data_IF_073165811729
#
_entry.id   IF_073165811729
#
_cell.length_a   1.000
_cell.length_b   1.000
_cell.length_c   1.000
_cell.angle_alpha   90.00
_cell.angle_beta   90.00
_cell.angle_gamma   90.00
#
_symmetry.space_group_name_H-M   'P 1'
#
loop_
_entity.id
_entity.type
_entity.pdbx_description
1 polymer ?
#
# COMPACT_ATOMS: atom_id res chain seq x y z
N UNK A 1 -5.84 7.21 -29.31
CA UNK A 1 -6.35 5.95 -28.82
C UNK A 1 -5.70 5.81 -27.11
N UNK A 2 -7.43 5.23 -26.53
CA UNK A 2 -6.91 4.92 -25.14
C UNK A 2 -5.67 4.32 -25.01
N UNK A 3 -4.67 4.32 -23.92
CA UNK A 3 -3.76 3.35 -23.08
C UNK A 3 -4.42 1.82 -23.50
N UNK A 4 -3.68 1.41 -23.96
CA UNK A 4 -4.26 -0.47 -23.81
C UNK A 4 -4.05 -1.05 -21.92
N UNK A 5 -4.97 -1.25 -21.56
CA UNK A 5 -5.21 -1.82 -20.63
C UNK A 5 -4.76 -3.55 -20.37
N UNK A 6 -3.97 -4.25 -19.31
CA UNK A 6 -3.57 -5.66 -19.49
C UNK A 6 -4.68 -5.76 -18.68
N UNK A 7 -4.87 -7.36 -19.73
CA UNK A 7 -5.94 -8.19 -19.05
C UNK A 7 -5.96 -8.77 -18.04
N UNK A 8 -6.91 -8.84 -16.89
CA UNK A 8 -6.60 -9.71 -15.35
C UNK A 8 -7.54 -10.79 -15.33
N UNK A 9 -6.75 -11.67 -14.71
CA UNK A 9 -7.85 -12.98 -14.42
C UNK A 9 -9.42 -12.56 -13.36
N UNK A 10 -8.71 -11.68 -12.61
CA UNK A 10 -9.57 -10.91 -11.16
C UNK A 10 -9.98 -12.50 -9.93
N UNK A 11 -8.91 -13.24 -10.35
CA UNK A 11 -8.99 -14.28 -9.26
C UNK A 11 -9.53 -14.22 -7.43
N UNK A 12 -9.75 -14.67 -7.35
CA UNK A 12 -10.58 -14.63 -6.07
C UNK A 12 -10.46 -16.14 -5.07
N UNK A 13 -9.75 -15.68 -3.79
CA UNK A 13 -9.37 -17.07 -3.39
C UNK A 13 -10.35 -16.83 -1.35
N UNK A 14 -10.37 -17.44 -0.81
CA UNK A 14 -10.84 -17.20 0.79
C UNK A 14 -9.58 -16.39 1.75
N UNK A 15 -9.97 -15.41 1.87
CA UNK A 15 -9.01 -14.46 2.72
C UNK A 15 -9.14 -14.75 4.26
N UNK A 16 -9.88 -15.79 4.49
CA UNK A 16 -9.97 -16.00 5.94
C UNK A 16 -9.94 -17.82 6.05
N UNK A 17 -9.94 -18.51 7.27
CA UNK A 17 -9.76 -19.43 7.50
C UNK A 17 -10.13 -19.61 8.48
N UNK A 18 -11.25 -20.97 9.08
CA UNK A 18 -11.62 -21.14 10.36
C UNK A 18 -10.98 -21.79 11.40
N UNK A 19 -11.07 -21.85 12.39
CA UNK A 19 -9.94 -22.52 13.18
C UNK A 19 -10.70 -22.82 14.83
N UNK A 20 -10.20 -24.06 15.14
CA UNK A 20 -10.70 -24.01 16.53
C UNK A 20 -9.89 -23.39 17.50
N UNK A 21 -10.23 -22.50 18.47
CA UNK A 21 -9.52 -21.50 19.26
C UNK A 21 -10.24 -22.22 20.93
N UNK A 22 -9.23 -22.05 21.92
CA UNK A 22 -9.93 -21.99 23.28
C UNK A 22 -9.65 -20.33 24.01
N UNK A 23 -10.77 -19.88 24.81
CA UNK A 23 -10.78 -18.92 25.29
C UNK A 23 -9.87 -19.00 27.10
N UNK A 24 -10.18 -17.42 28.18
CA UNK A 24 -9.60 -17.72 28.77
C UNK A 24 -9.72 -18.77 29.84
N UNK A 25 -11.51 -19.79 29.73
CA UNK A 25 -12.09 -20.61 30.96
C UNK A 25 -11.98 -22.23 30.34
N UNK A 26 -11.02 -22.10 28.80
CA UNK A 26 -10.75 -23.53 28.50
C UNK A 26 -11.69 -24.02 27.60
N UNK A 27 -12.29 -22.92 27.26
CA UNK A 27 -14.25 -23.95 26.38
C UNK A 27 -13.45 -23.22 25.11
N UNK A 28 -14.15 -24.48 24.16
CA UNK A 28 -13.45 -24.28 22.75
C UNK A 28 -14.69 -23.73 21.78
N UNK A 29 -13.92 -22.65 21.09
CA UNK A 29 -14.83 -21.88 20.38
C UNK A 29 -14.30 -21.43 18.69
N UNK A 30 -14.83 -21.30 17.91
CA UNK A 30 -14.64 -20.80 16.53
C UNK A 30 -14.14 -19.61 16.43
N UNK A 31 -12.94 -19.58 15.76
CA UNK A 31 -12.55 -17.94 15.05
C UNK A 31 -11.92 -18.29 13.98
N UNK A 32 -11.90 -17.03 13.10
CA UNK A 32 -11.43 -16.79 11.79
C UNK A 32 -10.36 -16.04 11.92
N UNK A 33 -8.98 -16.40 10.92
CA UNK A 33 -7.74 -15.88 10.93
C UNK A 33 -7.59 -15.67 9.51
N UNK A 34 -6.41 -14.84 9.27
CA UNK A 34 -6.61 -14.51 7.98
C UNK A 34 -5.34 -15.65 6.88
N UNK A 35 -6.28 -15.69 5.77
CA UNK A 35 -5.00 -16.45 4.94
C UNK A 35 -3.65 -16.30 5.42
N UNK A 36 -2.46 -16.53 4.98
CA UNK A 36 -1.16 -16.17 4.36
C UNK A 36 -1.29 -17.49 3.53
N UNK A 37 -0.28 -17.15 2.22
CA UNK A 37 0.12 -17.99 0.97
C UNK A 37 0.98 -17.00 0.12
N UNK A 38 1.34 -17.85 -0.22
CA UNK A 38 2.72 -17.61 -1.19
C UNK A 38 1.98 -16.99 -2.71
N UNK A 39 2.81 -16.78 -3.16
CA UNK A 39 2.16 -15.26 -4.46
C UNK A 39 3.84 -15.61 -5.32
N UNK A 40 3.63 -16.44 -5.88
CA UNK A 40 5.20 -16.40 -7.00
C UNK A 40 4.76 -16.00 -8.28
N UNK A 41 5.43 -14.07 -8.59
CA UNK A 41 5.51 -13.41 -9.57
C UNK A 41 6.33 -14.07 -10.30
N UNK A 42 5.88 -13.83 -11.89
CA UNK A 42 6.28 -14.77 -12.81
C UNK A 42 6.49 -13.40 -14.20
N UNK A 43 7.23 -13.03 -14.70
CA UNK A 43 7.70 -11.60 -15.50
C UNK A 43 7.90 -11.97 -16.70
N UNK A 44 6.98 -12.64 -18.02
CA UNK A 44 7.79 -13.35 -19.46
C UNK A 44 8.49 -14.32 -18.80
N UNK A 45 7.80 -15.35 -18.42
CA UNK A 45 8.30 -17.12 -17.97
C UNK A 45 9.38 -16.73 -17.03
N UNK A 46 10.14 -15.45 -16.72
CA UNK A 46 11.20 -15.17 -15.95
C UNK A 46 10.46 -15.39 -14.26
N UNK A 47 10.99 -15.88 -13.05
CA UNK A 47 10.50 -15.75 -11.74
C UNK A 47 11.75 -14.76 -11.25
N UNK A 48 9.99 -13.59 -10.38
CA UNK A 48 10.76 -12.15 -9.94
C UNK A 48 11.34 -12.44 -8.18
N UNK A 49 9.96 -12.74 -7.96
CA UNK A 49 9.91 -12.36 -6.06
C UNK A 49 8.47 -13.69 -5.93
N UNK A 50 8.63 -14.41 -4.80
CA UNK A 50 7.46 -15.01 -3.78
C UNK A 50 7.40 -13.94 -2.42
N UNK A 51 6.17 -13.46 -2.77
CA UNK A 51 5.29 -12.55 -1.64
C UNK A 51 4.50 -13.20 -0.83
N UNK A 52 4.36 -13.55 0.71
CA UNK A 52 3.60 -13.77 1.13
C UNK A 52 2.18 -13.01 1.33
N UNK A 53 0.83 -13.44 1.31
CA UNK A 53 -0.06 -12.27 0.74
C UNK A 53 -1.77 -12.56 1.66
N UNK A 54 -2.68 -12.15 1.71
CA UNK A 54 -3.64 -12.41 1.67
C UNK A 54 -4.61 -12.92 0.53
N UNK A 55 -4.59 -12.52 -0.56
CA UNK A 55 -4.91 -12.67 -1.49
C UNK A 55 -6.34 -11.60 -2.29
N UNK A 56 -6.43 -10.48 -1.54
CA UNK A 56 -7.03 -9.75 -1.40
C UNK A 56 -7.39 -8.68 -2.78
N UNK A 57 -6.14 -8.25 -3.30
CA UNK A 57 -5.76 -7.90 -4.51
C UNK A 57 -4.75 -8.20 -5.27
N UNK A 58 -4.36 -9.57 -5.94
CA UNK A 58 -3.34 -10.05 -6.26
C UNK A 58 -2.84 -9.74 -7.98
N UNK A 59 -3.59 -9.46 -8.49
CA UNK A 59 -3.36 -8.61 -9.93
C UNK A 59 -2.76 -7.26 -9.70
N UNK A 60 -3.54 -6.55 -8.80
CA UNK A 60 -3.08 -5.32 -8.69
C UNK A 60 -1.82 -5.03 -7.71
N UNK A 61 -1.53 -6.45 -6.70
CA UNK A 61 -0.08 -6.56 -5.89
C UNK A 61 0.98 -6.63 -6.94
N UNK A 62 0.38 -7.24 -8.03
CA UNK A 62 1.55 -7.84 -8.98
C UNK A 62 1.71 -6.30 -9.27
N UNK A 63 0.95 -5.78 -10.44
CA UNK A 63 1.64 -4.46 -10.81
C UNK A 63 2.00 -3.65 -10.00
N UNK A 64 1.81 -3.55 -8.81
CA UNK A 64 2.61 -2.55 -7.39
C UNK A 64 3.98 -2.55 -7.54
N UNK A 65 4.21 -4.22 -7.72
CA UNK A 65 5.35 -4.62 -7.41
C UNK A 65 6.13 -4.46 -8.52
N UNK A 66 5.78 -4.37 -9.71
CA UNK A 66 6.24 -4.07 -11.40
C UNK A 66 6.60 -2.66 -11.35
N UNK A 67 6.11 -1.80 -11.12
CA UNK A 67 5.70 -0.29 -10.61
C UNK A 67 6.84 0.00 -9.97
N UNK A 68 6.68 -0.56 -8.49
CA UNK A 68 7.65 0.34 -7.32
C UNK A 68 9.06 -0.36 -7.60
N UNK A 69 9.36 -1.44 -8.11
CA UNK A 69 10.42 -1.96 -8.55
C UNK A 69 11.36 -2.00 -9.94
N UNK A 70 10.37 -0.91 -10.52
CA UNK A 70 11.04 -0.14 -12.07
C UNK A 70 11.11 -1.29 -13.19
N UNK A 71 10.56 -1.92 -12.46
CA UNK A 71 10.58 -3.52 -14.02
C UNK A 71 9.99 -3.17 -15.11
N UNK A 72 8.85 -2.30 -15.04
CA UNK A 72 8.02 -2.11 -16.43
C UNK A 72 7.53 -0.13 -16.11
N UNK A 73 7.60 0.28 -17.51
CA UNK A 73 7.62 1.44 -17.71
C UNK A 73 6.25 2.15 -17.95
N UNK A 74 5.85 0.95 -18.81
CA UNK A 74 4.33 1.54 -18.74
C UNK A 74 3.67 0.52 -18.86
N UNK A 75 2.26 0.76 -18.12
CA UNK A 75 1.43 -0.22 -18.07
C UNK A 75 0.75 -0.76 -19.19
N UNK A 76 0.98 -0.11 -20.51
CA UNK A 76 0.69 -0.72 -21.87
C UNK A 76 1.51 -1.52 -22.15
N UNK A 77 3.03 -1.42 -21.28
CA UNK A 77 3.76 -2.30 -22.02
C UNK A 77 3.44 -3.93 -21.60
N UNK A 78 2.22 -3.99 -20.57
CA UNK A 78 1.64 -5.30 -19.72
C UNK A 78 0.96 -5.63 -20.84
N UNK A 79 0.46 -7.20 -21.30
CA UNK A 79 -0.48 -7.76 -22.20
C UNK A 79 -1.56 -8.17 -21.20
N UNK A 80 -0.97 -9.00 -19.73
CA UNK A 80 -1.90 -10.08 -19.17
C UNK A 80 -1.34 -10.15 -17.78
N UNK A 81 -2.18 -9.77 -16.85
CA UNK A 81 -1.72 -10.50 -15.28
C UNK A 81 -2.91 -11.84 -14.74
N UNK A 82 -2.19 -13.09 -14.77
CA UNK A 82 -2.98 -14.02 -14.59
C UNK A 82 -2.51 -14.81 -13.40
N UNK A 83 -3.73 -14.99 -12.04
CA UNK A 83 -3.47 -15.31 -11.03
C UNK A 83 -3.98 -16.65 -10.89
N UNK A 84 -3.33 -17.79 -10.53
CA UNK A 84 -3.48 -19.30 -10.63
C UNK A 84 -3.39 -19.58 -9.05
N UNK A 85 -4.41 -19.36 -7.96
CA UNK A 85 -4.05 -20.05 -6.40
C UNK A 85 -4.09 -21.83 -6.69
N UNK A 86 -4.06 -22.33 -7.62
CA UNK A 86 -3.72 -23.78 -7.39
C UNK A 86 -2.56 -24.27 -7.09
N UNK A 87 -1.10 -23.14 -8.35
CA UNK A 87 -0.03 -23.14 -8.43
C UNK A 87 0.64 -22.07 -7.35
N UNK A 88 0.03 -21.29 -6.82
CA UNK A 88 0.57 -19.91 -6.47
C UNK A 88 1.03 -19.15 -7.25
N UNK A 89 0.83 -18.65 -8.14
CA UNK A 89 1.52 -18.04 -8.97
C UNK A 89 0.95 -17.26 -9.39
N UNK A 90 1.66 -16.29 -10.32
CA UNK A 90 1.35 -15.05 -11.02
C UNK A 90 2.24 -14.70 -12.27
N UNK A 91 1.16 -15.12 -13.38
CA UNK A 91 1.92 -15.21 -14.44
C UNK A 91 1.40 -13.78 -15.61
N UNK A 92 2.86 -12.21 -15.49
CA UNK A 92 2.74 -11.33 -16.36
C UNK A 92 3.18 -11.60 -17.41
N UNK A 93 2.52 -11.02 -18.38
CA UNK A 93 2.83 -10.98 -20.07
C UNK A 93 2.99 -10.13 -20.58
N UNK A 94 4.41 -9.38 -20.91
CA UNK A 94 4.29 -8.20 -21.44
C UNK A 94 4.08 -8.11 -22.71
N UNK A 95 3.72 -7.40 -23.74
CA UNK A 95 3.44 -7.40 -25.35
C UNK A 95 4.83 -7.26 -26.30
N UNK A 96 5.96 -6.63 -25.62
CA UNK A 96 6.76 -6.78 -26.39
C UNK A 96 8.38 -7.30 -25.98
N UNK A 97 8.40 -8.18 -24.60
CA UNK A 97 9.78 -8.33 -24.19
C UNK A 97 10.25 -7.06 -23.32
N UNK A 98 10.49 -7.36 -22.01
CA UNK A 98 11.33 -6.77 -20.97
C UNK A 98 12.97 -6.48 -21.23
N UNK A 99 13.69 -5.59 -21.80
CA UNK A 99 15.06 -5.85 -22.34
C UNK A 99 15.73 -5.78 -20.57
N UNK A 100 16.74 -6.39 -20.82
CA UNK A 100 17.46 -6.82 -19.70
C UNK A 100 17.22 -7.41 -18.27
N UNK A 101 15.70 -7.83 -18.56
CA UNK A 101 15.54 -8.44 -16.88
C UNK A 101 15.92 -9.34 -16.52
N UNK A 102 16.76 -10.43 -16.74
CA UNK A 102 17.20 -11.03 -15.74
C UNK A 102 18.72 -10.67 -15.42
N UNK A 103 19.33 -9.44 -16.07
CA UNK A 103 20.39 -8.82 -15.49
C UNK A 103 19.88 -7.81 -14.52
N UNK A 104 18.18 -6.93 -14.32
CA UNK A 104 18.03 -6.28 -14.02
C UNK A 104 17.73 -7.46 -12.38
N UNK A 105 17.20 -8.54 -12.74
CA UNK A 105 16.83 -9.47 -11.65
C UNK A 105 18.27 -10.01 -10.45
N UNK A 106 19.12 -10.41 -11.78
CA UNK A 106 20.53 -11.23 -11.15
C UNK A 106 20.40 -10.75 -9.70
N UNK A 107 20.42 -11.96 -8.82
CA UNK A 107 20.71 -11.34 -7.28
C UNK A 107 20.22 -10.59 -6.41
N UNK A 108 17.97 -10.51 -6.88
CA UNK A 108 17.51 -10.17 -6.19
C UNK A 108 16.40 -11.45 -6.12
N UNK A 109 16.93 -12.81 -5.47
CA UNK A 109 15.86 -13.66 -5.17
C UNK A 109 15.22 -13.16 -3.85
N UNK A 110 14.88 -12.24 -3.48
CA UNK A 110 13.98 -11.55 -2.15
C UNK A 110 12.47 -12.30 -1.78
N UNK A 111 12.99 -13.47 -0.73
CA UNK A 111 12.07 -13.48 0.10
C UNK A 111 11.90 -12.52 1.25
N UNK A 112 11.35 -11.75 1.34
CA UNK A 112 11.00 -11.06 2.43
C UNK A 112 9.47 -10.28 2.19
N UNK A 113 8.75 -10.31 2.89
CA UNK A 113 7.53 -9.74 3.12
C UNK A 113 7.48 -9.02 4.47
N UNK A 114 8.61 -9.11 5.52
CA UNK A 114 8.86 -8.82 6.81
C UNK A 114 9.84 -7.52 6.72
N UNK A 115 11.32 -7.47 6.66
CA UNK A 115 12.11 -6.32 6.79
C UNK A 115 12.85 -5.92 5.83
N UNK A 116 13.36 -4.79 6.04
CA UNK A 116 13.44 -3.82 4.88
C UNK A 116 15.18 -4.49 4.22
N UNK A 117 15.00 -4.59 2.86
CA UNK A 117 16.38 -4.44 1.72
C UNK A 117 16.85 -2.98 2.45
N UNK A 118 18.20 -3.88 3.43
CA UNK A 118 19.12 -2.17 3.12
C UNK A 118 19.72 -2.00 2.01
N UNK A 119 20.07 -2.64 0.82
CA UNK A 119 21.42 -2.44 0.00
C UNK A 119 19.94 -1.65 -1.48
N UNK A 120 18.79 -1.82 -1.79
CA UNK A 120 18.35 -1.40 -2.51
C UNK A 120 17.80 -0.10 -1.55
N UNK A 121 17.64 0.91 -0.51
CA UNK A 121 17.54 1.66 -0.03
C UNK A 121 18.31 2.93 -0.43
N UNK A 122 19.44 2.87 -0.58
CA UNK A 122 20.26 3.73 -1.14
C UNK A 122 19.68 4.42 -2.61
N UNK A 123 19.69 3.37 -3.64
CA UNK A 123 19.02 4.18 -4.77
C UNK A 123 17.69 4.36 -5.12
N UNK A 124 17.37 3.99 -4.28
CA UNK A 124 15.55 4.77 -3.50
C UNK A 124 15.69 5.90 -3.62
N UNK A 125 16.73 6.52 -2.33
CA UNK A 125 16.79 7.66 -1.96
C UNK A 125 17.35 8.75 -3.16
N UNK A 126 17.97 8.40 -4.12
CA UNK A 126 18.56 9.45 -5.02
C UNK A 126 17.16 9.71 -6.08
N UNK A 127 16.37 8.46 -6.73
CA UNK A 127 15.00 9.00 -7.03
C UNK A 127 13.83 9.15 -6.24
N UNK A 128 13.55 9.37 -4.80
CA UNK A 128 12.97 10.53 -3.94
C UNK A 128 13.30 11.66 -4.20
N UNK A 129 14.48 11.99 -4.09
CA UNK A 129 14.48 13.35 -4.69
C UNK A 129 13.77 13.98 -6.45
N UNK A 130 13.62 13.09 -6.78
CA UNK A 130 13.39 13.48 -8.07
C UNK A 130 11.66 13.34 -8.17
N UNK A 131 10.51 12.87 -7.13
CA UNK A 131 9.65 12.37 -6.72
C UNK A 131 8.69 13.79 -6.82
N UNK A 132 8.10 13.81 -8.08
CA UNK A 132 6.74 14.71 -7.87
C UNK A 132 5.78 15.33 -7.39
N UNK A 133 5.92 15.88 -6.29
CA UNK A 133 4.96 16.35 -5.07
C UNK A 133 4.26 17.22 -5.75
N UNK A 134 2.95 17.28 -4.92
CA UNK A 134 2.28 18.45 -5.52
C UNK A 134 2.39 19.64 -3.99
N UNK A 135 2.68 20.73 -4.22
CA UNK A 135 3.20 21.52 -3.40
C UNK A 135 1.56 21.95 -2.81
N UNK A 136 0.87 22.70 -3.92
CA UNK A 136 -0.64 22.66 -3.26
C UNK A 136 -1.54 21.29 -2.56
N UNK A 137 -1.05 20.53 -2.66
CA UNK A 137 -2.01 19.68 -1.79
C UNK A 137 -2.45 19.80 -0.39
N UNK A 138 -3.82 20.28 0.12
CA UNK A 138 -3.75 20.22 1.34
C UNK A 138 -4.76 19.19 1.67
N UNK A 139 -5.31 19.21 3.13
CA UNK A 139 -6.07 18.27 3.86
C UNK A 139 -6.73 19.15 5.23
N UNK A 140 -8.25 19.22 5.13
CA UNK A 140 -8.90 20.17 6.24
C UNK A 140 -9.05 19.18 7.56
N UNK A 141 -9.23 19.62 8.59
CA UNK A 141 -9.65 18.71 9.40
C UNK A 141 -11.12 18.06 9.40
N UNK A 142 -11.78 18.77 9.13
CA UNK A 142 -13.20 18.00 8.53
C UNK A 142 -13.25 16.97 7.84
N UNK A 143 -11.76 16.91 6.52
CA UNK A 143 -11.93 16.11 5.69
C UNK A 143 -11.06 14.72 6.48
N UNK A 144 -10.15 15.45 7.55
CA UNK A 144 -9.27 14.32 8.22
C UNK A 144 -10.64 13.39 9.17
N UNK A 145 -11.20 13.60 9.45
CA UNK A 145 -12.00 13.69 10.66
C UNK A 145 -13.06 12.85 9.53
N UNK A 146 -13.49 12.86 8.65
CA UNK A 146 -14.47 11.79 7.46
C UNK A 146 -14.03 10.69 7.29
N UNK A 147 -12.52 11.29 7.09
CA UNK A 147 -11.52 9.80 5.85
C UNK A 147 -11.72 8.56 7.24
N UNK A 148 -10.89 8.92 8.38
CA UNK A 148 -11.28 8.69 9.22
C UNK A 148 -12.48 7.71 10.19
N UNK A 149 -13.24 8.16 10.18
CA UNK A 149 -14.63 7.54 10.23
C UNK A 149 -14.98 6.86 9.10
N UNK A 150 -14.70 6.78 8.10
CA UNK A 150 -15.08 6.19 6.74
C UNK A 150 -14.23 4.91 7.24
N UNK A 151 -12.67 4.57 7.20
CA UNK A 151 -12.21 3.59 8.02
C UNK A 151 -12.45 2.76 8.92
N UNK A 152 -12.97 3.66 10.29
CA UNK A 152 -13.52 2.98 11.04
C UNK A 152 -14.70 2.36 10.46
N UNK A 153 -15.82 2.91 9.47
CA UNK A 153 -17.29 2.51 9.48
C UNK A 153 -16.77 1.25 8.73
N UNK A 154 -15.97 1.06 8.04
CA UNK A 154 -15.50 0.36 6.50
C UNK A 154 -15.44 -1.54 7.27
N UNK A 155 -16.29 -1.96 6.65
CA UNK A 155 -16.18 -3.70 6.99
C UNK A 155 -15.00 -4.42 6.59
N UNK A 156 -14.23 -4.72 7.02
CA UNK A 156 -12.69 -5.31 7.19
C UNK A 156 -12.39 -6.90 7.25
N UNK A 157 -11.25 -6.97 7.15
CA UNK A 157 -10.66 -8.51 7.22
C UNK A 157 -10.09 -8.44 8.04
N UNK A 158 -9.38 -6.98 8.57
CA UNK A 158 -8.82 -6.90 10.20
C UNK A 158 -10.31 -7.02 11.37
N UNK A 159 -11.11 -6.36 11.17
CA UNK A 159 -12.21 -6.83 11.89
C UNK A 159 -12.61 -7.88 12.09
N UNK A 160 -12.99 -9.13 11.26
CA UNK A 160 -13.42 -10.36 11.50
C UNK A 160 -12.42 -11.28 11.90
N UNK A 161 -11.02 -11.13 11.51
CA UNK A 161 -10.63 -11.91 11.93
C UNK A 161 -8.48 -11.89 12.21
N UNK A 162 -8.87 -9.73 12.48
CA UNK A 162 -7.35 -9.38 12.53
C UNK A 162 -6.18 -9.76 11.99
N UNK A 163 -4.86 -9.15 13.06
CA UNK A 163 -3.86 -9.59 11.89
C UNK A 163 -3.03 -9.18 10.80
N UNK A 164 -4.31 -8.42 10.22
CA UNK A 164 -3.76 -7.89 8.69
C UNK A 164 -3.42 -6.15 8.81
N UNK A 165 -2.61 -5.36 8.10
CA UNK A 165 -3.00 -3.94 7.56
C UNK A 165 -3.46 -3.57 6.73
N UNK A 166 -4.68 -3.11 6.84
CA UNK A 166 -5.52 -2.13 5.54
C UNK A 166 -4.90 -1.13 5.59
N UNK A 167 -4.94 -0.81 4.35
CA UNK A 167 -4.33 0.74 3.44
C UNK A 167 -5.64 0.78 2.62
N UNK A 168 -5.32 2.29 2.19
CA UNK A 168 -6.35 3.29 1.50
C UNK A 168 -5.71 4.30 0.63
N UNK A 169 -6.49 4.74 -0.13
CA UNK A 169 -6.28 5.92 -0.76
C UNK A 169 -7.65 6.81 -1.07
N UNK A 170 -7.50 8.13 -0.42
CA UNK A 170 -8.38 9.18 -1.10
C UNK A 170 -7.91 10.13 -2.02
N UNK A 171 -9.44 10.62 -2.34
CA UNK A 171 -9.22 11.90 -2.38
C UNK A 171 -10.19 12.86 -2.23
N UNK A 172 -9.96 13.92 -0.94
CA UNK A 172 -11.02 14.75 -0.56
C UNK A 172 -11.57 13.77 1.11
N UNK A 173 -12.56 13.57 1.20
CA UNK A 173 -13.03 11.87 2.05
C UNK A 173 -13.35 11.24 1.50
N UNK A 174 -13.74 10.84 -0.51
CA UNK A 174 -13.68 9.52 -0.67
C UNK A 174 -12.82 8.44 -0.81
N UNK A 175 -13.35 7.85 -0.88
CA UNK A 175 -12.29 6.93 -0.59
C UNK A 175 -12.49 5.78 -2.28
N UNK A 176 -11.13 6.25 -3.12
CA UNK A 176 -11.08 5.37 -4.08
C UNK A 176 -10.72 4.04 -4.21
N UNK A 177 -9.62 3.50 -3.44
CA UNK A 177 -9.49 2.04 -2.84
C UNK A 177 -9.06 1.62 -1.63
N UNK A 178 -9.41 0.56 -1.34
CA UNK A 178 -8.66 -0.42 0.07
C UNK A 178 -8.72 -1.45 -0.47
N UNK A 179 -7.58 -2.31 0.28
CA UNK A 179 -6.70 -3.36 0.25
C UNK A 179 -6.56 -3.79 1.59
N UNK A 180 -6.47 -4.97 2.54
CA UNK A 180 -5.83 -5.59 3.74
C UNK A 180 -4.72 -6.57 2.61
N UNK A 181 -3.81 -6.79 3.31
CA UNK A 181 -2.22 -8.06 3.32
C UNK A 181 -1.91 -8.11 4.81
N UNK A 182 -1.41 -9.41 4.63
CA UNK A 182 -0.72 -9.87 6.08
C UNK A 182 0.93 -8.87 5.88
N UNK A 183 1.02 -8.22 4.65
CA UNK A 183 2.11 -7.38 4.86
C UNK A 183 1.98 -6.08 4.16
N UNK A 184 1.68 -5.29 5.19
CA UNK A 184 1.89 -3.57 5.28
C UNK A 184 2.20 -3.04 3.57
N UNK A 185 3.35 -3.29 3.31
CA UNK A 185 4.44 -3.54 1.92
C UNK A 185 3.41 -3.82 0.83
N UNK A 186 2.75 -5.47 0.62
CA UNK A 186 1.91 -5.23 0.18
C UNK A 186 0.44 -4.73 -0.24
N UNK A 187 -0.16 -3.93 1.05
CA UNK A 187 -0.86 -2.95 0.22
C UNK A 187 -1.12 -2.00 0.10
N UNK A 188 0.66 -1.60 0.61
CA UNK A 188 0.82 -0.21 -0.18
C UNK A 188 1.05 -0.15 -2.15
N UNK A 189 1.50 -1.70 -2.45
CA UNK A 189 1.87 -2.17 -3.68
C UNK A 189 0.47 -1.92 -4.20
N UNK A 190 -0.39 -2.77 -4.02
CA UNK A 190 -1.57 -2.67 -4.68
C UNK A 190 -2.40 -1.41 -4.67
N UNK A 191 -2.26 -0.76 -4.00
CA UNK A 191 -2.86 0.67 -4.34
C UNK A 191 -1.77 1.21 -5.33
N UNK A 192 -0.86 1.18 -5.42
CA UNK A 192 0.48 1.47 -6.48
C UNK A 192 -0.22 1.07 -7.51
N UNK A 193 -0.12 -0.45 -7.86
CA UNK A 193 -0.60 -0.88 -9.46
C UNK A 193 -2.40 -0.71 -9.50
N UNK A 194 -3.11 -0.18 -8.32
CA UNK A 194 -4.84 0.16 -8.76
C UNK A 194 -4.48 1.45 -9.69
N UNK A 195 -3.39 2.53 -8.83
CA UNK A 195 -3.31 3.89 -9.67
C UNK A 195 -2.88 3.89 -10.59
N UNK A 196 -1.79 3.21 -11.09
CA UNK A 196 -1.47 2.74 -12.16
C UNK A 196 -2.42 2.40 -13.46
N UNK A 197 -2.94 0.99 -13.25
CA UNK A 197 -3.89 0.41 -14.22
C UNK A 197 -5.12 1.53 -14.61
N UNK A 198 -5.07 2.68 -13.54
CA UNK A 198 -6.91 3.78 -13.95
C UNK A 198 -6.25 4.92 -14.29
N UNK A 199 -4.40 5.15 -14.38
CA UNK A 199 -3.84 6.48 -14.53
C UNK A 199 -3.97 7.74 -13.66
N UNK A 200 -4.20 6.77 -12.43
CA UNK A 200 -4.61 8.06 -11.16
C UNK A 200 -3.63 8.33 -10.55
N UNK A 201 -3.13 9.48 -10.62
CA UNK A 201 -1.63 10.55 -9.66
C UNK A 201 -1.70 10.55 -8.66
N UNK A 202 -0.89 10.65 -7.63
CA UNK A 202 -0.99 10.87 -6.18
C UNK A 202 -1.48 12.46 -5.79
N UNK A 203 -1.67 13.41 -6.90
CA UNK A 203 -2.21 14.66 -6.08
C UNK A 203 -3.18 14.78 -5.80
N UNK A 204 -3.88 15.93 -4.73
CA UNK A 204 -4.56 15.79 -4.04
C UNK A 204 -5.40 14.38 -3.25
N UNK A 205 -4.45 13.52 -2.92
CA UNK A 205 -4.39 12.11 -2.39
C UNK A 205 -4.57 12.36 -1.21
N UNK A 206 -4.72 11.39 -0.35
CA UNK A 206 -4.44 11.12 1.05
C UNK A 206 -4.35 9.75 1.01
N UNK A 207 -3.06 8.98 1.53
CA UNK A 207 -3.04 7.69 1.64
C UNK A 207 -2.81 7.38 2.99
N UNK A 208 -3.83 6.24 3.36
CA UNK A 208 -3.87 6.09 4.71
C UNK A 208 -3.63 4.62 5.18
N UNK A 209 -3.11 4.47 6.24
CA UNK A 209 -2.29 2.65 6.87
C UNK A 209 -3.38 2.89 8.33
N UNK A 210 -3.34 1.32 8.12
CA UNK A 210 -3.20 0.90 9.95
C UNK A 210 -1.61 0.56 10.47
N UNK A 211 -0.99 0.65 9.77
CA UNK A 211 0.37 -0.07 9.99
C UNK A 211 1.56 1.24 10.49
N UNK A 212 2.53 1.26 10.48
CA UNK A 212 3.60 2.37 10.63
C UNK A 212 4.18 3.11 9.63
N UNK A 213 4.30 4.35 9.94
CA UNK A 213 5.07 5.08 9.04
C UNK A 213 6.37 4.70 9.28
N UNK A 214 7.40 3.75 8.44
CA UNK A 214 8.40 3.91 8.58
C UNK A 214 9.07 4.39 6.91
N UNK A 215 10.36 4.39 6.81
CA UNK A 215 10.57 4.89 5.57
C UNK A 215 10.63 4.34 4.21
N UNK A 216 10.39 2.79 4.63
CA UNK A 216 9.78 2.03 3.08
C UNK A 216 8.26 3.02 2.83
N UNK A 217 7.15 2.97 3.80
CA UNK A 217 6.11 3.18 3.26
C UNK A 217 5.96 4.64 3.10
N UNK A 218 6.78 5.59 3.73
CA UNK A 218 7.03 7.04 3.10
C UNK A 218 7.88 7.21 1.47
N UNK A 219 8.85 6.40 1.31
CA UNK A 219 9.24 6.29 -0.02
C UNK A 219 8.23 6.02 -1.19
N UNK A 220 7.32 5.08 -0.77
CA UNK A 220 6.92 4.41 -1.74
C UNK A 220 5.49 5.11 -1.90
N UNK A 221 4.98 6.19 -1.01
CA UNK A 221 3.77 6.71 -1.33
C UNK A 221 4.56 8.45 -1.92
N UNK A 222 5.65 8.48 -1.83
CA UNK A 222 6.56 9.53 -2.47
C UNK A 222 6.61 9.45 -3.37
N UNK A 223 6.64 8.47 -4.00
CA UNK A 223 6.96 7.31 -5.68
C UNK A 223 5.62 7.66 -6.50
N UNK A 224 4.80 7.29 -5.68
CA UNK A 224 3.16 7.67 -6.11
C UNK A 224 2.83 8.65 -6.10
N UNK A 225 3.67 9.83 -5.51
CA UNK A 225 2.95 11.22 -5.50
C UNK A 225 2.31 12.19 -4.63
N UNK A 226 2.38 10.99 -3.72
CA UNK A 226 1.00 11.29 -2.52
C UNK A 226 2.15 12.45 -1.58
N UNK A 227 1.66 13.49 -1.03
CA UNK A 227 1.95 14.26 -0.16
C UNK A 227 1.31 14.10 1.29
N UNK A 228 0.09 13.28 1.55
CA UNK A 228 -0.20 13.65 3.22
C UNK A 228 -0.58 12.13 3.19
N UNK A 229 0.13 11.25 4.56
CA UNK A 229 0.15 9.97 4.92
C UNK A 229 -0.02 10.01 6.11
N UNK A 230 -1.51 9.29 6.03
CA UNK A 230 -2.18 8.96 7.83
C UNK A 230 -2.19 7.82 8.41
N UNK A 231 -1.73 7.72 10.11
CA UNK A 231 -1.82 6.37 9.97
C UNK A 231 -2.34 6.33 11.57
N UNK A 232 -3.16 5.27 12.32
CA UNK A 232 -3.54 5.01 13.24
C UNK A 232 -2.44 4.54 14.43
N UNK A 233 -1.26 4.09 13.58
CA UNK A 233 -0.09 3.89 14.21
C UNK A 233 1.43 4.34 14.38
N UNK A 234 2.54 4.61 15.04
CA UNK A 234 3.29 5.32 15.17
C UNK A 234 4.08 5.75 13.86
N UNK A 235 4.93 6.95 13.62
CA UNK A 235 5.89 7.23 13.27
C UNK A 235 7.31 6.92 13.65
N UNK A 236 8.12 6.68 12.68
CA UNK A 236 9.86 6.08 12.83
C UNK A 236 10.88 6.92 12.51
N UNK A 237 11.84 7.45 13.42
CA UNK A 237 12.95 8.46 12.96
C UNK A 237 12.90 8.53 11.41
N UNK A 238 13.40 7.84 10.50
CA UNK A 238 13.77 7.63 9.69
C UNK A 238 12.56 7.90 8.45
N UNK A 239 11.75 7.31 8.80
CA UNK A 239 10.56 7.82 8.03
C UNK A 239 10.12 9.18 8.31
N UNK A 240 10.10 9.96 9.79
CA UNK A 240 10.41 11.30 10.04
C UNK A 240 11.16 12.15 8.94
N UNK A 241 12.08 11.88 8.92
CA UNK A 241 13.62 12.62 8.34
C UNK A 241 13.04 12.85 6.95
N UNK A 242 12.83 11.83 6.43
CA UNK A 242 12.65 11.59 4.82
C UNK A 242 11.33 12.72 4.70
N UNK A 243 9.88 12.67 5.55
CA UNK A 243 8.79 13.11 5.21
C UNK A 243 9.40 14.62 5.40
N UNK A 244 9.70 15.06 6.19
CA UNK A 244 10.08 16.28 6.72
C UNK A 244 11.27 16.80 5.62
N UNK A 245 12.17 16.04 4.92
CA UNK A 245 12.87 16.60 3.49
C UNK A 245 12.50 16.30 2.27
N UNK A 246 10.73 15.86 2.18
CA UNK A 246 10.29 16.21 0.94
C UNK A 246 8.62 16.72 1.02
N UNK A 247 9.08 17.54 2.12
CA UNK A 247 7.36 18.88 2.81
C UNK A 247 6.34 17.18 2.36
N UNK A 248 6.08 15.70 3.05
CA UNK A 248 5.60 15.26 2.86
C UNK A 248 4.02 15.02 4.33
N UNK A 249 3.01 15.41 4.78
CA UNK A 249 2.52 15.41 5.43
C UNK A 249 2.19 14.13 6.32
N UNK A 250 2.99 13.70 7.35
CA UNK A 250 2.61 12.63 8.30
C UNK A 250 1.99 12.84 9.44
N UNK A 251 0.40 12.71 9.60
CA UNK A 251 -0.09 12.58 10.72
C UNK A 251 -0.43 10.85 11.49
N UNK A 252 0.12 10.98 12.30
CA UNK A 252 0.16 9.20 13.04
C UNK A 252 -0.99 9.70 14.69
N UNK A 253 -1.02 8.41 15.15
CA UNK A 253 -1.88 8.48 16.06
C UNK A 253 -3.01 8.73 15.94
N UNK A 254 -3.76 8.50 15.12
CA UNK A 254 -5.07 8.82 14.45
C UNK A 254 -5.93 7.79 15.01
N UNK A 255 -6.36 8.42 16.10
CA UNK A 255 -8.11 7.31 16.90
C UNK A 255 -9.21 7.91 16.92
N UNK A 256 -10.12 8.11 16.43
CA UNK A 256 -11.53 8.95 16.96
C UNK A 256 -11.15 10.80 15.90
N UNK A 257 -11.48 11.79 16.65
CA UNK A 257 -10.92 13.15 16.26
C UNK A 257 -9.72 13.02 16.68
N UNK A 258 -8.61 12.56 17.49
CA UNK A 258 -6.90 12.86 17.99
C UNK A 258 -6.50 12.26 16.70
N UNK A 259 -5.24 13.40 16.75
CA UNK A 259 -4.47 12.91 15.85
C UNK A 259 -3.06 13.75 16.13
N UNK A 260 -2.10 13.14 15.97
CA UNK A 260 -0.61 14.15 16.50
C UNK A 260 -0.11 14.43 14.09
N UNK A 261 -0.15 15.55 13.93
CA UNK A 261 1.04 15.77 12.78
C UNK A 261 1.87 16.08 13.33
N UNK A 262 3.45 15.44 12.46
CA UNK A 262 4.74 15.54 12.78
C UNK A 262 5.28 16.29 11.78
N UNK A 263 4.86 16.22 10.60
CA UNK A 263 5.75 16.78 9.50
C UNK A 263 4.52 17.75 8.33
N UNK A 264 5.18 18.92 7.87
CA UNK A 264 4.41 19.80 6.79
C UNK A 264 3.82 20.50 7.37
N UNK A 265 3.73 20.91 8.77
CA UNK A 265 2.72 22.10 9.23
C UNK A 265 1.74 22.51 8.41
N UNK A 266 2.05 23.07 7.20
CA UNK A 266 1.50 23.88 6.21
C UNK A 266 0.07 23.40 5.40
N UNK A 267 0.43 22.10 5.60
CA UNK A 267 -0.62 21.01 4.21
C UNK A 267 -1.99 20.87 5.44
N UNK A 268 -2.12 21.60 6.81
CA UNK A 268 -2.98 21.33 7.62
C UNK A 268 -3.99 22.50 7.46
N UNK A 269 -4.86 22.28 7.76
CA UNK A 269 -6.20 23.56 7.57
C UNK A 269 -6.92 23.12 8.74
N UNK A 270 -6.52 23.64 10.07
CA UNK A 270 -7.35 23.39 11.16
C UNK A 270 -8.36 24.02 11.21
N UNK A 271 -9.39 23.33 11.90
CA UNK A 271 -10.67 24.06 12.34
C UNK A 271 -10.95 23.77 13.88
N UNK A 272 -10.21 24.76 14.61
CA UNK A 272 -10.74 24.68 15.80
C UNK A 272 -12.34 24.72 16.05
N UNK A 273 -12.41 23.81 17.18
CA UNK A 273 -13.54 24.31 17.77
C UNK A 273 -13.17 25.48 19.06
N UNK A 274 -14.40 26.36 18.79
CA UNK A 274 -14.18 27.71 20.12
C UNK A 274 -13.45 26.97 21.22
N UNK A 275 -12.12 27.02 22.04
CA UNK A 275 -11.76 26.63 23.29
C UNK A 275 -12.92 27.61 23.87
N UNK A 276 -13.99 27.12 24.63
CA UNK A 276 -14.68 27.76 25.77
C UNK A 276 -13.55 28.26 27.10
N UNK A 277 -13.20 29.62 26.83
CA UNK A 277 -12.40 30.14 28.22
C UNK A 277 -13.09 29.63 29.59
N UNK A 278 -11.85 28.71 29.96
CA UNK A 278 -12.05 28.62 31.54
C UNK A 278 -12.01 29.48 32.61
#
# INVERSE_FOLDING_TARGET
>A
MPPRVPQLSQAREALTRGVRVRNEFGETQEAQIPAERPLTLYLDKQELVTLMTVGAAPELLALGYLRNQRLVHSIADIASVQVDWEVEACSITSRSGIADLTQRTAGRRVVTTGCGQGTVYASLMDEVDNAALDAETRISQGELYALLDAMRLHDSLYKSAGSVHGCALFEGSRLLMFTEDVGRHNAVDAISGWMWLHGVGGQGKVFYTTGRLTSEMVIKCALMGVSILVSRSGVTQMGYDIAERLGIALFARCTNRHFLQYTAPERFVAEPLERLSA
#
